data_IF_775406641804
#
_entry.id   IF_775406641804
#
_cell.length_a   1.000
_cell.length_b   1.000
_cell.length_c   1.000
_cell.angle_alpha   90.00
_cell.angle_beta   90.00
_cell.angle_gamma   90.00
#
_symmetry.space_group_name_H-M   'P 1'
#
loop_
_entity.id
_entity.type
_entity.pdbx_description
1 polymer ?
#
# COMPACT_ATOMS: atom_id res chain seq x y z
N UNK A 1 -7.40 -13.03 14.91
CA UNK A 1 -6.81 -11.56 14.19
C UNK A 1 -5.52 -11.24 15.51
N UNK A 2 -4.14 -11.77 14.71
CA UNK A 2 -3.28 -11.04 15.39
C UNK A 2 -3.30 -9.40 15.71
N UNK A 3 -2.79 -8.61 16.62
CA UNK A 3 -3.30 -6.86 16.39
C UNK A 3 -1.89 -6.72 15.33
N UNK A 4 -1.98 -6.02 14.54
CA UNK A 4 -0.89 -5.14 13.79
C UNK A 4 -0.20 -4.23 14.29
N UNK A 5 0.94 -3.76 14.43
CA UNK A 5 1.22 -2.07 15.12
C UNK A 5 1.75 -1.29 13.83
N UNK A 6 1.99 -0.28 14.12
CA UNK A 6 2.04 0.85 13.33
C UNK A 6 3.60 1.09 13.13
N UNK A 7 4.33 0.32 11.99
CA UNK A 7 5.58 1.09 11.74
C UNK A 7 5.78 2.17 10.89
N UNK A 8 5.46 2.79 10.19
CA UNK A 8 5.26 4.34 9.72
C UNK A 8 3.97 5.11 9.35
N UNK A 9 4.28 6.35 8.94
CA UNK A 9 3.21 6.89 8.60
C UNK A 9 4.09 8.08 7.48
N UNK A 10 3.19 8.83 6.45
CA UNK A 10 3.62 9.32 5.44
C UNK A 10 2.27 9.75 4.77
N UNK A 11 2.75 10.90 3.80
CA UNK A 11 1.41 11.17 2.90
C UNK A 11 1.77 11.06 1.57
N UNK A 12 0.84 11.19 0.53
CA UNK A 12 1.38 11.14 -0.61
C UNK A 12 0.45 12.63 -1.30
N UNK A 13 1.62 13.29 -2.10
CA UNK A 13 1.24 14.51 -2.94
C UNK A 13 1.30 14.22 -4.10
N UNK A 14 0.44 14.99 -5.19
CA UNK A 14 0.64 14.97 -6.44
C UNK A 14 0.39 16.32 -6.98
N UNK A 15 1.20 16.97 -7.85
CA UNK A 15 0.96 18.16 -8.56
C UNK A 15 -0.21 18.34 -9.38
N UNK A 16 -1.07 19.19 -9.49
CA UNK A 16 -2.18 19.33 -10.42
C UNK A 16 -1.90 20.74 -11.44
N UNK A 17 -1.55 20.51 -12.37
CA UNK A 17 -0.59 22.22 -13.04
C UNK A 17 0.29 22.52 -12.42
N UNK A 18 0.31 23.29 -11.39
CA UNK A 18 0.80 24.02 -10.83
C UNK A 18 1.33 23.87 -9.19
N UNK A 19 0.49 23.22 -8.48
CA UNK A 19 0.35 23.43 -7.52
C UNK A 19 0.19 21.76 -6.60
N UNK A 20 0.91 21.61 -5.52
CA UNK A 20 0.87 20.55 -4.92
C UNK A 20 -0.65 20.35 -4.13
N UNK A 21 -0.91 19.06 -3.94
CA UNK A 21 -1.78 19.00 -3.01
C UNK A 21 -1.99 17.43 -2.54
N UNK A 22 -1.86 17.71 -1.22
CA UNK A 22 -2.25 15.93 -0.63
C UNK A 22 -3.15 15.25 -1.01
N UNK A 23 -3.26 13.99 -1.69
CA UNK A 23 -4.05 13.40 -1.87
C UNK A 23 -4.56 12.25 -0.68
N UNK A 24 -3.99 11.59 0.27
CA UNK A 24 -3.92 10.97 1.21
C UNK A 24 -3.14 10.93 1.94
N UNK A 25 -3.09 10.62 3.22
CA UNK A 25 -2.45 9.91 4.45
C UNK A 25 -2.34 8.67 4.55
N UNK A 26 -1.21 8.04 4.74
CA UNK A 26 -0.83 6.71 5.15
C UNK A 26 -0.15 5.64 6.18
N UNK A 27 -0.73 5.13 6.92
CA UNK A 27 -0.32 4.07 7.66
C UNK A 27 0.44 2.75 7.49
N UNK A 28 1.39 2.50 7.32
CA UNK A 28 1.90 1.17 7.48
C UNK A 28 1.83 -0.12 8.56
N UNK A 29 1.35 -0.66 8.78
CA UNK A 29 1.39 -1.76 9.99
C UNK A 29 1.12 -3.14 9.76
N UNK A 30 2.36 -3.96 11.07
CA UNK A 30 2.69 -4.78 10.95
C UNK A 30 2.43 -6.08 11.91
N UNK A 31 2.88 -7.31 11.81
CA UNK A 31 2.53 -8.02 12.71
C UNK A 31 3.75 -8.09 13.42
N UNK A 32 4.41 -7.75 14.49
CA UNK A 32 5.74 -7.36 15.33
C UNK A 32 6.17 -8.75 15.16
N UNK A 33 5.92 -10.23 14.75
CA UNK A 33 6.61 -11.13 14.40
C UNK A 33 7.65 -10.78 13.26
N UNK A 34 7.53 -9.96 12.60
CA UNK A 34 8.06 -9.51 11.52
C UNK A 34 9.61 -9.36 12.07
N UNK A 35 9.80 -8.91 13.39
CA UNK A 35 10.83 -8.50 13.90
C UNK A 35 11.91 -9.59 14.13
N UNK A 36 11.42 -10.26 14.42
CA UNK A 36 12.25 -11.98 14.20
C UNK A 36 13.32 -11.96 13.15
N UNK A 37 12.55 -11.39 11.65
CA UNK A 37 13.63 -11.85 10.51
C UNK A 37 14.55 -10.39 10.55
N UNK A 38 14.07 -9.68 10.90
CA UNK A 38 14.91 -8.49 10.91
C UNK A 38 16.30 -8.15 11.63
N UNK A 39 16.87 -9.13 12.20
CA UNK A 39 18.18 -9.26 12.83
C UNK A 39 19.46 -8.75 12.93
N UNK A 40 19.62 -9.06 11.28
CA UNK A 40 20.62 -8.59 10.37
C UNK A 40 20.73 -6.92 9.87
N UNK A 41 19.94 -6.33 10.80
CA UNK A 41 19.54 -4.75 10.45
C UNK A 41 19.48 -4.14 11.44
N UNK A 42 19.62 -5.18 12.96
CA UNK A 42 19.90 -4.51 14.55
C UNK A 42 20.99 -4.01 14.46
N UNK A 43 20.83 -2.14 15.37
CA UNK A 43 22.09 -1.32 15.73
C UNK A 43 22.44 -0.67 14.48
N UNK A 44 22.00 -0.66 13.34
CA UNK A 44 22.51 0.25 12.07
C UNK A 44 21.92 1.07 12.24
N UNK A 45 22.24 2.65 11.42
CA UNK A 45 21.44 3.92 11.94
C UNK A 45 20.15 3.76 10.64
N UNK A 46 19.34 4.83 10.58
CA UNK A 46 18.49 5.01 10.07
C UNK A 46 18.43 4.96 8.54
N UNK A 47 19.65 6.18 8.18
CA UNK A 47 20.25 6.36 6.76
C UNK A 47 20.48 5.08 6.56
N UNK A 48 21.56 4.25 6.87
CA UNK A 48 21.74 2.81 6.28
C UNK A 48 20.73 2.04 6.18
N UNK A 49 19.44 1.80 6.76
CA UNK A 49 18.04 1.07 6.91
C UNK A 49 17.43 1.81 5.80
N UNK A 50 17.29 2.97 5.20
CA UNK A 50 16.33 3.25 4.22
C UNK A 50 17.20 3.59 3.11
N UNK A 51 18.32 2.98 2.57
CA UNK A 51 19.04 2.90 1.54
C UNK A 51 19.12 1.59 1.20
N UNK A 52 18.88 0.37 2.47
CA UNK A 52 19.36 -0.76 2.00
C UNK A 52 17.57 -1.82 1.56
N UNK A 53 17.89 -1.75 0.52
CA UNK A 53 16.86 -2.35 -0.24
C UNK A 53 16.19 -3.82 0.23
N UNK A 54 17.25 -4.68 0.82
CA UNK A 54 17.14 -5.85 0.76
C UNK A 54 16.48 -6.11 2.37
N UNK A 55 16.21 -5.33 3.02
CA UNK A 55 15.68 -4.60 4.31
C UNK A 55 14.04 -4.79 4.19
N UNK A 56 13.69 -3.73 2.86
CA UNK A 56 12.35 -3.59 2.53
C UNK A 56 12.20 -4.94 1.56
N UNK A 57 12.83 -6.00 1.20
CA UNK A 57 12.52 -7.02 0.62
C UNK A 57 12.42 -8.34 1.15
N UNK A 58 12.39 -8.28 2.76
CA UNK A 58 12.88 -9.29 3.77
C UNK A 58 11.42 -8.88 4.33
N UNK A 59 11.16 -7.66 4.47
CA UNK A 59 9.86 -6.77 4.99
C UNK A 59 8.20 -7.53 4.18
N UNK A 60 8.66 -7.15 3.15
CA UNK A 60 8.28 -7.57 2.04
C UNK A 60 7.55 -9.30 2.09
N UNK A 61 8.41 -9.82 1.77
CA UNK A 61 8.73 -11.91 1.88
C UNK A 61 8.47 -11.99 2.99
N UNK A 62 8.45 -11.76 4.16
CA UNK A 62 8.17 -11.91 5.80
C UNK A 62 6.79 -12.64 5.50
N UNK A 63 6.21 -13.95 6.25
CA UNK A 63 4.91 -15.04 6.14
C UNK A 63 4.22 -13.93 7.28
N UNK A 64 4.56 -12.99 8.15
CA UNK A 64 3.67 -12.21 8.97
C UNK A 64 2.65 -11.55 8.11
N UNK A 65 1.71 -11.10 8.83
CA UNK A 65 0.96 -10.50 8.09
C UNK A 65 1.09 -9.03 8.27
N UNK A 66 0.90 -7.82 7.19
CA UNK A 66 1.13 -6.57 7.13
C UNK A 66 -0.11 -5.98 6.28
N UNK A 67 -0.13 -4.62 6.84
CA UNK A 67 -1.71 -3.69 6.59
C UNK A 67 -1.27 -2.42 6.19
N UNK A 68 -1.49 -1.59 4.84
CA UNK A 68 -1.23 -0.27 4.54
C UNK A 68 -2.95 0.42 4.49
N UNK A 69 -2.82 1.02 5.30
CA UNK A 69 -4.29 2.14 5.66
C UNK A 69 -3.83 3.10 5.14
N UNK A 70 -4.62 3.65 4.38
CA UNK A 70 -4.60 4.30 3.49
C UNK A 70 -6.20 5.37 3.83
N UNK A 71 -5.98 6.57 3.80
CA UNK A 71 -6.96 7.57 4.34
C UNK A 71 -6.94 9.08 3.36
N UNK A 72 -8.00 9.18 2.43
CA UNK A 72 -8.50 10.20 1.49
C UNK A 72 -8.57 11.63 2.52
N UNK A 73 -7.49 12.43 2.09
CA UNK A 73 -7.98 13.66 2.49
C UNK A 73 -8.50 14.73 1.74
N UNK A 74 -9.32 14.06 0.82
CA UNK A 74 -9.93 15.26 -0.28
C UNK A 74 -10.43 13.97 -1.10
N UNK A 75 -11.60 14.30 -1.76
CA UNK A 75 -12.51 13.75 -2.63
C UNK A 75 -11.72 13.57 -4.01
N UNK A 76 -11.84 12.04 -4.39
CA UNK A 76 -11.22 11.51 -5.31
C UNK A 76 -12.08 10.43 -5.97
N UNK A 77 -12.42 10.34 -7.13
CA UNK A 77 -13.31 9.86 -8.23
C UNK A 77 -12.83 8.76 -8.18
N UNK A 78 -13.56 7.24 -8.55
CA UNK A 78 -12.78 5.49 -8.74
C UNK A 78 -11.91 5.77 -9.84
N UNK A 79 -12.37 6.68 -10.93
CA UNK A 79 -11.54 6.39 -12.28
C UNK A 79 -10.09 7.18 -11.32
N UNK A 80 -10.33 8.31 -11.45
CA UNK A 80 -8.48 8.62 -10.67
C UNK A 80 -7.91 8.32 -10.14
N UNK A 81 -8.81 7.85 -9.35
CA UNK A 81 -7.56 6.76 -8.53
C UNK A 81 -7.53 5.61 -9.10
N UNK A 82 -8.14 4.73 -9.75
CA UNK A 82 -7.75 3.39 -10.03
C UNK A 82 -6.51 3.95 -11.24
N UNK A 83 -6.42 5.15 -12.58
CA UNK A 83 -5.47 5.58 -13.45
C UNK A 83 -4.24 5.45 -12.81
N UNK A 84 -4.27 6.71 -11.25
CA UNK A 84 -2.87 6.64 -11.02
C UNK A 84 -2.54 5.31 -10.61
N UNK A 85 -3.22 4.22 -10.15
CA UNK A 85 -2.57 3.24 -9.62
C UNK A 85 -1.94 2.24 -10.70
N UNK A 86 -3.00 2.11 -11.76
CA UNK A 86 -2.55 1.19 -13.42
C UNK A 86 -1.34 2.21 -13.84
N UNK A 87 -1.26 3.69 -13.68
CA UNK A 87 0.42 3.94 -13.94
C UNK A 87 1.64 3.48 -13.01
N UNK A 88 0.97 3.24 -11.49
CA UNK A 88 1.99 2.87 -11.02
C UNK A 88 2.36 0.99 -10.70
N UNK A 89 0.83 0.51 -11.86
CA UNK A 89 1.28 -0.80 -11.83
C UNK A 89 1.64 -1.49 -13.05
N UNK A 90 1.10 -1.09 -13.99
CA UNK A 90 1.80 -1.12 -15.10
C UNK A 90 2.94 -1.28 -15.98
N UNK A 91 3.96 -0.54 -15.70
CA UNK A 91 5.51 -0.53 -15.42
C UNK A 91 6.27 -1.81 -14.68
N UNK A 92 5.80 -2.01 -13.95
CA UNK A 92 5.97 -3.13 -12.74
C UNK A 92 6.09 -4.36 -13.11
N UNK A 93 4.68 -4.57 -14.06
CA UNK A 93 4.29 -5.85 -14.36
C UNK A 93 4.23 -6.15 -16.27
N UNK A 94 5.57 -6.11 -16.44
CA UNK A 94 5.50 -5.81 -18.21
C UNK A 94 4.90 -7.00 -18.81
N UNK A 95 4.94 -7.78 -18.54
CA UNK A 95 4.12 -9.56 -18.93
C UNK A 95 3.21 -9.87 -18.39
N UNK A 96 1.76 -9.25 -18.04
CA UNK A 96 1.26 -9.93 -17.10
C UNK A 96 0.13 -11.57 -17.56
N UNK A 97 0.33 -12.32 -16.43
CA UNK A 97 -0.21 -13.39 -16.83
C UNK A 97 -1.63 -13.65 -17.17
N UNK A 98 -2.38 -14.73 -17.12
CA UNK A 98 -4.03 -14.66 -16.81
C UNK A 98 -4.54 -14.19 -15.78
N UNK A 99 -3.54 -15.09 -14.60
CA UNK A 99 -3.93 -14.35 -13.09
C UNK A 99 -3.45 -13.64 -13.11
N UNK A 100 -2.65 -12.53 -13.20
CA UNK A 100 -2.60 -11.57 -13.10
C UNK A 100 -3.95 -10.09 -13.29
N UNK A 101 -3.87 -10.75 -14.68
CA UNK A 101 -4.93 -10.14 -15.52
C UNK A 101 -6.72 -10.14 -14.39
N UNK A 102 -6.31 -11.40 -14.51
CA UNK A 102 -7.72 -11.70 -13.75
C UNK A 102 -7.70 -10.87 -11.62
N UNK A 103 -6.28 -10.65 -11.30
CA UNK A 103 -5.92 -10.30 -10.00
C UNK A 103 -6.39 -8.68 -10.54
N UNK A 104 -5.83 -8.08 -11.27
CA UNK A 104 -5.73 -6.65 -11.59
C UNK A 104 -7.29 -6.15 -11.92
N UNK A 105 -7.81 -6.89 -12.64
CA UNK A 105 -9.30 -6.46 -13.20
C UNK A 105 -10.54 -6.66 -12.12
N UNK A 106 -9.90 -7.80 -10.97
CA UNK A 106 -10.37 -7.81 -9.65
C UNK A 106 -10.44 -6.70 -8.42
N UNK A 107 -9.11 -6.59 -8.79
CA UNK A 107 -8.54 -5.46 -8.00
C UNK A 107 -9.60 -3.96 -8.47
N UNK A 108 -9.57 -3.63 -9.72
CA UNK A 108 -9.89 -2.31 -10.35
C UNK A 108 -11.71 -2.46 -10.20
N UNK A 109 -11.80 -3.70 -10.50
CA UNK A 109 -13.61 -3.33 -9.78
C UNK A 109 -14.29 -2.79 -8.72
N UNK A 110 -13.10 -3.18 -7.33
CA UNK A 110 -13.23 -2.64 -6.22
C UNK A 110 -13.51 -0.98 -6.09
N UNK A 111 -13.14 -0.49 -6.84
CA UNK A 111 -12.89 0.87 -7.12
C UNK A 111 -13.74 1.21 -7.77
N UNK A 112 -13.94 0.78 -8.95
CA UNK A 112 -14.89 1.17 -10.33
C UNK A 112 -16.36 1.62 -9.39
N UNK A 113 -16.76 2.35 -9.69
CA UNK A 113 -17.94 2.90 -9.30
C UNK A 113 -18.42 3.26 -8.14
N UNK A 114 -17.17 3.24 -7.10
CA UNK A 114 -17.31 3.74 -6.01
C UNK A 114 -17.16 5.10 -5.75
N UNK A 115 -18.02 6.01 -4.50
CA UNK A 115 -17.69 7.36 -4.27
C UNK A 115 -16.82 7.84 -3.61
N UNK A 116 -14.84 7.89 -3.55
CA UNK A 116 -13.72 7.32 -2.96
C UNK A 116 -13.91 9.09 -1.98
N UNK A 117 -14.31 9.23 -1.02
CA UNK A 117 -15.55 10.75 -0.37
C UNK A 117 -13.48 11.09 0.28
N UNK A 118 -13.38 12.39 0.83
CA UNK A 118 -12.79 12.95 1.90
C UNK A 118 -13.08 11.65 3.40
N UNK A 119 -12.24 11.22 3.50
CA UNK A 119 -12.62 10.58 4.93
C UNK A 119 -12.48 8.67 4.60
N UNK A 120 -12.87 8.37 3.35
CA UNK A 120 -12.82 7.49 3.06
C UNK A 120 -11.42 6.45 3.35
N UNK A 121 -11.37 5.45 4.23
CA UNK A 121 -10.68 4.35 4.38
C UNK A 121 -10.19 3.28 3.31
N UNK A 122 -8.98 2.94 2.71
CA UNK A 122 -8.86 2.00 2.14
C UNK A 122 -7.28 0.77 2.99
N UNK A 123 -7.88 -0.65 2.98
CA UNK A 123 -6.70 -1.06 3.39
C UNK A 123 -6.69 -1.99 2.51
N UNK A 124 -5.47 -2.22 2.17
CA UNK A 124 -4.20 -3.19 1.80
C UNK A 124 -3.30 -3.96 2.10
N UNK A 125 -3.90 -5.23 2.74
CA UNK A 125 -3.21 -5.96 3.88
C UNK A 125 -2.92 -7.22 3.16
N UNK A 126 -1.58 -7.59 3.43
CA UNK A 126 -1.26 -8.85 2.94
C UNK A 126 -0.90 -9.54 4.17
N UNK A 127 -1.90 -10.68 3.90
CA UNK A 127 -1.73 -12.21 4.65
C UNK A 127 -0.34 -12.45 4.94
N UNK A 128 -0.03 -12.70 3.52
CA UNK A 128 1.41 -13.46 2.96
C UNK A 128 2.03 -12.81 1.49
N UNK A 129 3.04 -12.75 0.73
CA UNK A 129 3.73 -12.70 -0.18
C UNK A 129 2.32 -12.51 -1.04
N UNK A 130 2.33 -13.70 -1.36
CA UNK A 130 1.42 -13.72 -2.60
C UNK A 130 -0.42 -13.52 -2.78
N UNK A 131 -0.75 -12.90 -1.19
CA UNK A 131 -1.99 -12.43 -1.59
C UNK A 131 -2.42 -10.94 -0.99
N UNK A 132 -3.18 -10.50 -1.36
CA UNK A 132 -3.65 -9.09 -1.14
C UNK A 132 -5.37 -9.34 -0.47
N UNK A 133 -5.53 -8.97 0.48
CA UNK A 133 -6.97 -8.56 0.88
C UNK A 133 -7.48 -7.05 0.79
N UNK A 134 -8.16 -6.53 0.28
CA UNK A 134 -8.62 -5.29 -0.57
C UNK A 134 -10.11 -4.97 0.91
N UNK A 135 -9.67 -3.75 1.16
CA UNK A 135 -11.20 -3.31 1.79
C UNK A 135 -11.23 -1.75 1.87
N UNK A 136 -12.43 -1.24 1.28
CA UNK A 136 -13.08 0.23 1.74
C UNK A 136 -13.92 0.48 3.00
N UNK A 137 -13.79 1.35 3.48
CA UNK A 137 -14.52 1.98 4.41
C UNK A 137 -14.89 2.89 4.29
N UNK A 138 -16.21 3.84 4.07
CA UNK A 138 -16.78 5.23 4.35
C UNK A 138 -16.60 5.37 5.88
N UNK A 139 -16.39 6.89 6.48
CA UNK A 139 -16.31 7.44 7.91
C UNK A 139 -18.22 7.08 8.10
#
# INVERSE_FOLDING_TARGET
>A
SSSLALLGTGYREKVFAIIGVKVYAAGLYANQSILNSLNAWKGRSTADIQEDSSLFSSIFLSPSEKSLQIVLVRDVDGKTFWDALNDAISPRIKSPTPVDESALSTFRSIFQGQPLKKGTFIFLTWPDPSKMLVSISSD
#
